data_IF_511235146591
#
_entry.id   IF_511235146591
#
_cell.length_a   1.000
_cell.length_b   1.000
_cell.length_c   1.000
_cell.angle_alpha   90.00
_cell.angle_beta   90.00
_cell.angle_gamma   90.00
#
_symmetry.space_group_name_H-M   'P 1'
#
loop_
_entity.id
_entity.type
_entity.pdbx_description
1 polymer ?
#
# COMPACT_ATOMS: atom_id res chain seq x y z
N UNK A 1 12.22 24.62 4.79
CA UNK A 1 13.54 23.78 4.32
C UNK A 1 14.63 25.00 4.15
N UNK A 2 15.29 25.22 4.62
CA UNK A 2 16.81 25.52 4.17
C UNK A 2 17.22 25.23 2.81
N UNK A 3 18.14 25.93 1.93
CA UNK A 3 18.18 25.75 0.46
C UNK A 3 19.22 24.90 0.45
N UNK A 4 20.06 24.64 1.22
CA UNK A 4 21.29 23.65 1.41
C UNK A 4 20.33 22.08 1.46
N UNK A 5 19.54 21.98 2.76
CA UNK A 5 18.62 20.81 2.48
C UNK A 5 17.33 20.52 1.35
N UNK A 6 17.28 21.53 1.01
CA UNK A 6 15.94 21.24 0.15
C UNK A 6 16.71 20.02 -1.36
N UNK A 7 17.85 20.59 -1.75
CA UNK A 7 17.89 19.39 -3.01
C UNK A 7 18.48 18.10 -2.35
N UNK A 8 19.48 18.01 -1.00
CA UNK A 8 19.63 16.20 -0.66
C UNK A 8 18.18 16.25 -0.30
N UNK A 9 17.10 16.32 0.35
CA UNK A 9 15.95 15.82 -0.32
C UNK A 9 14.73 15.76 -1.31
N UNK A 10 15.19 16.22 -2.24
CA UNK A 10 14.85 16.38 -3.65
C UNK A 10 14.97 14.86 -4.05
N UNK A 11 16.71 14.81 -4.46
CA UNK A 11 17.32 13.78 -4.80
C UNK A 11 16.79 12.42 -3.95
N UNK A 12 16.97 12.74 -2.51
CA UNK A 12 16.39 11.20 -1.61
C UNK A 12 15.20 11.07 -2.24
N UNK A 13 14.30 11.96 -2.78
CA UNK A 13 12.89 11.64 -2.86
C UNK A 13 12.82 11.17 -4.20
N UNK A 14 13.77 11.48 -4.94
CA UNK A 14 13.87 10.73 -6.43
C UNK A 14 14.37 9.53 -6.50
N UNK A 15 15.22 9.37 -5.74
CA UNK A 15 15.62 7.87 -5.80
C UNK A 15 14.61 7.36 -4.98
N UNK A 16 13.97 7.45 -4.05
CA UNK A 16 13.20 6.55 -3.54
C UNK A 16 11.79 6.58 -4.38
N UNK A 17 11.36 7.62 -4.66
CA UNK A 17 10.24 7.40 -5.77
C UNK A 17 10.45 6.74 -6.96
N UNK A 18 11.50 6.76 -7.87
CA UNK A 18 11.84 5.53 -9.00
C UNK A 18 11.77 4.20 -8.23
N UNK A 19 12.59 4.29 -7.09
CA UNK A 19 12.64 2.61 -6.32
C UNK A 19 11.12 2.33 -5.86
N UNK A 20 10.29 2.94 -5.34
CA UNK A 20 8.70 2.40 -4.95
C UNK A 20 7.95 2.67 -6.19
N UNK A 21 8.38 3.23 -7.56
CA UNK A 21 7.31 3.06 -8.88
C UNK A 21 7.89 1.95 -9.91
N UNK A 22 9.33 1.37 -9.95
CA UNK A 22 9.65 0.31 -10.47
C UNK A 22 8.96 -1.03 -9.41
N UNK A 23 9.04 -1.24 -8.04
CA UNK A 23 8.58 -2.22 -7.79
C UNK A 23 7.18 -2.34 -7.57
N UNK A 24 6.62 -0.95 -7.70
CA UNK A 24 4.68 -1.23 -7.92
C UNK A 24 4.51 -1.66 -9.11
N UNK A 25 5.16 -1.06 -10.53
CA UNK A 25 5.10 -1.91 -11.64
C UNK A 25 5.43 -2.71 -11.86
N UNK A 26 6.35 -3.49 -11.34
CA UNK A 26 7.00 -4.87 -11.16
C UNK A 26 6.32 -5.68 -10.88
N UNK A 27 5.26 -5.27 -10.12
CA UNK A 27 3.77 -6.47 -9.28
C UNK A 27 3.08 -5.81 -9.98
N UNK A 28 2.27 -5.21 -10.06
CA UNK A 28 1.15 -4.72 -10.98
C UNK A 28 0.88 -5.16 -12.56
N UNK A 29 2.05 -4.77 -13.26
CA UNK A 29 2.27 -4.86 -14.84
C UNK A 29 3.01 -5.80 -15.37
N UNK A 30 3.99 -6.20 -14.60
CA UNK A 30 5.29 -7.12 -14.66
C UNK A 30 5.14 -8.50 -14.42
N UNK A 31 4.13 -8.41 -13.18
CA UNK A 31 4.20 -9.95 -12.64
C UNK A 31 2.58 -10.31 -13.40
N UNK A 32 3.22 -12.05 -13.91
CA UNK A 32 2.34 -12.93 -14.63
C UNK A 32 1.16 -13.29 -13.75
N UNK A 33 -0.16 -13.28 -14.05
CA UNK A 33 -0.92 -13.76 -13.47
C UNK A 33 -1.41 -13.09 -12.47
N UNK A 34 -1.55 -11.39 -11.73
CA UNK A 34 -1.28 -10.44 -11.10
C UNK A 34 -2.73 -9.96 -11.17
N UNK A 35 -2.95 -10.09 -12.36
CA UNK A 35 -4.76 -9.73 -12.90
C UNK A 35 -5.56 -10.87 -12.72
N UNK A 36 -5.26 -11.92 -12.92
CA UNK A 36 -5.89 -13.37 -12.61
C UNK A 36 -6.44 -13.40 -11.03
N UNK A 37 -5.72 -13.11 -10.19
CA UNK A 37 -5.40 -13.38 -8.64
C UNK A 37 -5.83 -12.02 -8.56
N UNK A 38 -5.86 -10.99 -8.64
CA UNK A 38 -6.71 -9.24 -8.38
C UNK A 38 -8.39 -9.57 -8.36
N UNK A 39 -8.49 -9.68 -9.76
CA UNK A 39 -9.67 -10.68 -9.89
C UNK A 39 -10.67 -11.76 -8.93
N UNK A 40 -9.84 -12.76 -8.42
CA UNK A 40 -10.08 -13.54 -7.87
C UNK A 40 -10.16 -13.44 -6.35
N UNK A 41 -9.06 -12.53 -5.72
CA UNK A 41 -8.82 -12.21 -4.29
C UNK A 41 -9.46 -11.44 -4.09
N UNK A 42 -9.79 -10.14 -5.00
CA UNK A 42 -10.82 -9.37 -4.29
C UNK A 42 -12.23 -8.96 -5.01
N UNK A 43 -13.20 -8.92 -4.63
CA UNK A 43 -14.60 -8.33 -4.49
C UNK A 43 -14.78 -7.88 -6.08
N UNK A 44 -14.08 -7.37 -6.93
CA UNK A 44 -14.19 -6.16 -7.93
C UNK A 44 -15.02 -6.94 -9.03
N UNK A 45 -15.12 -7.78 -9.13
CA UNK A 45 -16.34 -8.75 -9.95
C UNK A 45 -17.56 -8.29 -9.81
N UNK A 46 -17.56 -8.48 -8.26
CA UNK A 46 -19.15 -8.43 -7.37
C UNK A 46 -19.73 -6.52 -7.06
N UNK A 47 -18.48 -6.02 -6.92
CA UNK A 47 -18.49 -4.48 -6.83
C UNK A 47 -18.94 -3.96 -8.13
N UNK A 48 -18.77 -4.52 -9.16
CA UNK A 48 -18.80 -3.78 -10.91
C UNK A 48 -20.31 -4.58 -10.58
N UNK A 49 -20.95 -5.47 -10.48
CA UNK A 49 -22.25 -5.89 -10.65
C UNK A 49 -23.60 -4.90 -10.10
N UNK A 50 -23.04 -4.73 -8.44
CA UNK A 50 -23.64 -4.55 -7.57
C UNK A 50 -24.43 -2.74 -7.90
N UNK A 51 -24.38 -2.44 -9.14
CA UNK A 51 -24.61 -0.99 -9.26
C UNK A 51 -24.69 0.11 -8.29
N UNK A 52 -23.75 0.11 -7.17
CA UNK A 52 -23.55 0.78 -5.67
C UNK A 52 -23.21 2.32 -6.02
N UNK A 53 -22.31 2.05 -7.53
CA UNK A 53 -21.75 3.80 -8.35
C UNK A 53 -22.78 4.14 -9.62
N UNK A 54 -22.63 5.35 -9.41
CA UNK A 54 -23.37 6.11 -10.59
C UNK A 54 -22.64 5.60 -12.15
N UNK A 55 -20.89 5.48 -12.21
CA UNK A 55 -20.72 5.28 -13.03
C UNK A 55 -19.70 3.69 -13.53
N UNK A 56 -19.20 3.16 -14.60
CA UNK A 56 -19.02 2.01 -14.99
C UNK A 56 -17.76 1.76 -13.69
N UNK A 57 -17.55 0.85 -13.48
CA UNK A 57 -16.13 0.51 -12.73
C UNK A 57 -14.87 0.17 -13.61
N UNK A 58 -15.34 0.21 -15.25
CA UNK A 58 -13.81 0.47 -16.17
C UNK A 58 -14.26 1.27 -17.20
N UNK A 59 -13.24 1.97 -18.19
CA UNK A 59 -13.51 2.21 -19.47
C UNK A 59 -13.97 1.98 -20.21
N UNK A 60 -13.38 0.49 -20.36
CA UNK A 60 -13.95 -0.37 -21.61
C UNK A 60 -14.31 -1.38 -21.28
N UNK A 61 -15.38 -2.18 -22.27
CA UNK A 61 -15.28 -3.43 -21.85
C UNK A 61 -14.20 -4.65 -21.92
N UNK A 62 -13.20 -4.27 -21.21
CA UNK A 62 -11.60 -4.84 -20.91
C UNK A 62 -11.94 -5.13 -19.35
N UNK A 63 -11.08 -5.96 -19.29
CA UNK A 63 -10.71 -6.87 -18.03
C UNK A 63 -9.60 -6.03 -17.26
N UNK A 64 -8.86 -5.54 -18.72
CA UNK A 64 -7.24 -4.98 -17.68
C UNK A 64 -7.06 -4.30 -17.03
N UNK A 65 -6.37 -4.36 -15.73
CA UNK A 65 -6.17 -3.16 -14.76
C UNK A 65 -6.01 -1.21 -15.72
N UNK A 66 -5.51 -1.76 -16.77
CA UNK A 66 -5.34 -0.12 -17.21
C UNK A 66 -6.33 0.32 -17.26
N UNK A 67 -7.43 -0.37 -17.62
CA UNK A 67 -8.83 0.00 -17.81
C UNK A 67 -9.27 0.86 -16.86
N UNK A 68 -9.21 -0.35 -15.78
CA UNK A 68 -10.00 0.12 -14.49
C UNK A 68 -9.77 1.75 -13.69
N UNK A 69 -10.95 2.05 -13.04
CA UNK A 69 -10.68 3.53 -12.43
C UNK A 69 -10.44 3.20 -11.16
N UNK A 70 -9.97 4.88 -10.63
CA UNK A 70 -8.86 4.51 -9.51
C UNK A 70 -9.98 4.28 -8.33
N UNK A 71 -11.16 4.70 -8.64
CA UNK A 71 -12.58 4.03 -6.96
C UNK A 71 -12.68 2.83 -6.86
N UNK A 72 -12.75 2.62 -7.76
CA UNK A 72 -13.00 0.72 -8.12
C UNK A 72 -11.34 -0.49 -7.57
N UNK A 73 -10.32 0.24 -7.97
CA UNK A 73 -8.80 0.00 -7.95
C UNK A 73 -8.92 -0.03 -5.94
N UNK A 74 -8.80 1.10 -5.55
CA UNK A 74 -8.69 1.32 -4.01
C UNK A 74 -9.75 0.27 -3.31
N UNK A 75 -10.87 0.43 -3.92
CA UNK A 75 -11.98 -0.09 -2.96
C UNK A 75 -12.28 -1.48 -2.86
N UNK A 76 -11.31 -2.05 -4.50
CA UNK A 76 -11.54 -3.70 -4.36
C UNK A 76 -10.17 -4.07 -3.06
N UNK A 77 -9.48 -3.35 -3.09
CA UNK A 77 -8.25 -3.44 -2.30
C UNK A 77 -8.33 -3.55 -0.96
N UNK A 78 -9.22 -2.21 -0.94
CA UNK A 78 -9.78 -2.45 0.87
C UNK A 78 -10.56 -3.41 1.15
N UNK A 79 -11.41 -3.79 0.56
CA UNK A 79 -12.34 -4.01 0.69
C UNK A 79 -11.49 -6.07 1.23
N UNK A 80 -10.53 -5.93 0.33
CA UNK A 80 -9.11 -7.49 0.70
C UNK A 80 -8.57 -7.16 1.74
N UNK A 81 -8.83 -5.97 2.77
CA UNK A 81 -8.32 -5.66 3.79
C UNK A 81 -6.52 -5.58 3.39
N UNK A 82 -6.52 -5.16 2.18
CA UNK A 82 -5.03 -5.29 1.74
C UNK A 82 -4.65 -4.05 1.90
N UNK A 83 -5.31 -2.65 1.54
CA UNK A 83 -5.13 -1.48 0.80
C UNK A 83 -3.91 -1.28 0.09
N UNK A 84 -3.35 -2.49 -0.90
CA UNK A 84 -2.85 -2.10 -1.74
C UNK A 84 -2.28 -1.13 -1.98
N UNK A 85 -2.93 -0.45 -2.82
CA UNK A 85 -2.23 1.35 -3.39
C UNK A 85 -2.09 2.17 -2.54
N UNK A 86 -1.93 2.23 -1.66
CA UNK A 86 -1.79 3.46 -0.23
C UNK A 86 -0.09 2.58 0.08
N UNK A 87 0.64 1.89 -0.34
CA UNK A 87 1.71 1.60 0.28
C UNK A 87 2.65 0.74 -0.09
N UNK A 88 2.30 -0.22 -1.31
CA UNK A 88 3.01 -1.04 -2.13
C UNK A 88 4.07 -0.24 -2.70
N UNK A 89 5.53 -0.42 -2.69
CA UNK A 89 6.70 0.19 -2.85
C UNK A 89 7.21 1.04 -2.27
N UNK A 90 6.09 1.75 -1.15
CA UNK A 90 7.00 2.50 -0.18
C UNK A 90 8.04 1.97 0.53
N UNK A 91 7.76 0.74 0.90
CA UNK A 91 8.55 0.20 1.87
C UNK A 91 10.59 -0.15 0.89
N UNK A 92 10.06 -0.60 -0.49
CA UNK A 92 11.18 -0.79 -1.12
C UNK A 92 11.84 0.00 -1.74
N UNK A 93 11.43 1.49 -1.68
CA UNK A 93 11.44 3.05 -2.07
C UNK A 93 12.57 3.85 -0.72
N UNK A 94 11.71 3.69 0.65
CA UNK A 94 12.62 3.86 1.59
C UNK A 94 14.14 3.15 2.19
N UNK A 95 13.94 1.38 1.93
CA UNK A 95 14.81 0.95 1.93
C UNK A 95 16.07 0.72 1.34
N UNK A 96 15.51 1.33 0.09
CA UNK A 96 16.79 1.90 -0.83
C UNK A 96 17.51 2.94 -0.72
N UNK A 97 17.01 4.17 0.07
CA UNK A 97 17.68 5.05 0.78
C UNK A 97 18.50 4.41 1.96
N UNK A 98 19.56 4.34 1.80
CA UNK A 98 20.46 3.42 2.68
C UNK A 98 20.96 4.86 4.17
N UNK A 99 21.20 5.87 3.69
CA UNK A 99 20.94 6.62 4.74
C UNK A 99 19.73 6.69 5.49
N UNK A 100 19.42 6.16 6.15
CA UNK A 100 18.90 6.56 7.67
C UNK A 100 18.56 7.90 8.58
N UNK A 101 19.78 8.65 8.29
CA UNK A 101 19.71 9.41 9.24
C UNK A 101 19.08 10.52 8.41
N UNK A 102 19.52 10.76 6.84
CA UNK A 102 18.95 11.74 5.96
C UNK A 102 17.62 11.79 6.06
N UNK A 103 16.55 10.38 6.01
CA UNK A 103 15.41 10.28 6.23
C UNK A 103 14.77 10.57 7.68
N UNK A 104 15.48 10.75 8.53
CA UNK A 104 15.10 11.34 10.07
C UNK A 104 14.98 12.84 9.88
N UNK A 105 16.38 13.39 9.60
CA UNK A 105 16.45 15.02 8.89
C UNK A 105 15.31 15.10 8.43
N UNK A 106 15.05 14.76 7.22
CA UNK A 106 13.55 14.92 6.38
C UNK A 106 12.81 14.89 7.31
N UNK A 107 12.46 14.10 7.67
CA UNK A 107 11.06 13.59 8.99
C UNK A 107 10.98 15.27 9.74
N UNK A 108 12.19 15.27 10.58
CA UNK A 108 12.16 16.55 11.43
C UNK A 108 12.49 17.70 10.66
N UNK A 109 12.45 18.48 9.54
CA UNK A 109 12.64 19.49 8.74
C UNK A 109 11.48 18.92 7.86
N UNK A 110 10.92 18.63 7.20
CA UNK A 110 9.91 18.42 5.95
C UNK A 110 8.70 18.25 6.44
N UNK A 111 7.64 19.04 6.73
CA UNK A 111 6.20 18.80 6.73
C UNK A 111 5.29 17.73 5.35
N UNK A 112 6.06 18.08 4.40
CA UNK A 112 5.62 16.99 3.45
C UNK A 112 6.04 15.74 3.28
N UNK A 113 7.23 15.45 3.91
CA UNK A 113 7.29 13.74 4.29
C UNK A 113 6.96 13.62 5.79
N UNK A 114 6.98 14.65 6.37
CA UNK A 114 5.95 13.94 7.54
C UNK A 114 4.11 13.76 7.16
N UNK A 115 4.01 14.12 6.65
CA UNK A 115 2.23 13.80 5.71
C UNK A 115 2.59 12.80 5.33
N UNK A 116 3.97 12.19 4.34
CA UNK A 116 3.68 10.63 3.75
C UNK A 116 3.71 10.05 4.42
N UNK A 117 4.62 9.84 5.25
CA UNK A 117 5.08 8.84 6.59
C UNK A 117 3.89 8.54 7.49
N UNK A 118 3.14 9.79 8.33
CA UNK A 118 1.49 9.29 8.69
C UNK A 118 0.68 9.06 7.78
N UNK A 119 0.62 9.50 5.91
CA UNK A 119 -0.14 8.40 5.85
C UNK A 119 0.09 6.99 5.97
N UNK A 120 1.27 7.14 4.97
CA UNK A 120 1.57 5.29 5.07
C UNK A 120 1.09 4.96 6.69
N UNK A 121 1.62 5.73 7.58
CA UNK A 121 1.28 4.70 9.13
C UNK A 121 0.18 4.44 9.25
N UNK A 122 -1.27 5.25 8.59
CA UNK A 122 -2.38 5.35 8.83
C UNK A 122 -2.97 3.95 7.76
N UNK A 123 -2.48 3.77 6.36
CA UNK A 123 -2.72 2.88 5.70
C UNK A 123 -2.36 1.52 5.92
N UNK A 124 -1.01 1.37 6.64
CA UNK A 124 -0.55 0.09 7.15
C UNK A 124 -1.19 -0.32 8.50
N UNK A 125 -1.71 0.84 9.35
CA UNK A 125 -2.77 0.00 10.19
C UNK A 125 -3.94 -0.54 10.05
N UNK A 126 -4.63 0.05 8.51
CA UNK A 126 -6.06 -0.20 8.24
C UNK A 126 -6.03 -2.08 7.91
N UNK A 127 -4.91 -2.20 7.07
CA UNK A 127 -4.59 -3.35 6.34
C UNK A 127 -4.55 -4.32 7.39
N UNK A 128 -5.09 -5.78 6.92
CA UNK A 128 -4.93 -7.13 7.66
C UNK A 128 -3.79 -8.25 6.77
N UNK A 129 -2.97 -8.24 7.07
CA UNK A 129 -2.73 -9.47 6.05
C UNK A 129 -2.77 -10.91 6.31
N UNK A 130 -3.50 -11.08 7.47
CA UNK A 130 -3.80 -12.69 8.67
C UNK A 130 -5.41 -12.92 7.63
N UNK A 131 -6.05 -11.79 7.92
CA UNK A 131 -7.14 -11.52 7.44
C UNK A 131 -7.36 -11.56 5.14
N UNK A 132 -6.79 -11.00 4.83
CA UNK A 132 -5.97 -10.75 3.88
C UNK A 132 -5.76 -12.30 2.99
N UNK A 133 -5.03 -13.10 3.66
CA UNK A 133 -4.55 -14.43 3.18
C UNK A 133 -5.50 -15.45 3.30
N UNK A 134 -6.97 -15.17 3.89
CA UNK A 134 -8.49 -15.49 3.78
C UNK A 134 -8.60 -15.42 2.01
N UNK A 135 -9.07 -13.83 2.17
CA UNK A 135 -9.16 -13.77 0.22
C UNK A 135 -8.05 -14.43 -0.49
N UNK A 136 -6.36 -15.23 -0.26
CA UNK A 136 -6.12 -15.87 -1.10
C UNK A 136 -6.22 -17.01 -1.07
N UNK A 137 -7.24 -17.74 -0.47
CA UNK A 137 -8.03 -19.08 -1.01
C UNK A 137 -9.30 -19.05 -1.67
N UNK A 138 -9.51 -17.94 -2.15
CA UNK A 138 -10.16 -17.68 -3.19
C UNK A 138 -9.69 -17.75 -4.80
N UNK A 139 -8.55 -18.00 -4.96
CA UNK A 139 -7.81 -18.21 -6.28
C UNK A 139 -7.68 -19.68 -6.88
N UNK A 140 -8.31 -19.61 -7.70
CA UNK A 140 -8.18 -21.15 -7.88
C UNK A 140 -6.49 -21.65 -8.20
N UNK A 141 -5.92 -20.94 -8.68
CA UNK A 141 -4.59 -21.24 -9.04
C UNK A 141 -3.97 -20.92 -7.50
N UNK A 142 -3.57 -21.85 -6.87
CA UNK A 142 -2.99 -21.70 -5.09
C UNK A 142 -1.64 -21.31 -5.17
N UNK A 143 -1.04 -21.60 -6.42
CA UNK A 143 0.74 -21.83 -6.11
C UNK A 143 0.55 -20.32 -6.62
N UNK A 144 0.40 -19.79 -7.72
CA UNK A 144 0.13 -18.42 -8.38
C UNK A 144 0.07 -17.58 -7.17
N UNK A 145 -1.32 -18.04 -6.65
CA UNK A 145 -2.00 -17.29 -6.04
C UNK A 145 -1.00 -16.73 -4.42
N UNK A 146 -0.63 -18.12 -4.04
CA UNK A 146 0.50 -17.59 -2.51
C UNK A 146 1.72 -17.09 -2.94
N UNK A 147 2.41 -17.09 -4.03
CA UNK A 147 3.27 -16.42 -4.45
C UNK A 147 3.01 -14.89 -4.57
N UNK A 148 2.00 -14.73 -5.12
CA UNK A 148 1.73 -13.00 -5.66
C UNK A 148 1.37 -12.39 -4.08
N UNK A 149 1.01 -13.09 -3.28
CA UNK A 149 0.71 -12.58 -1.67
C UNK A 149 2.40 -12.23 -0.96
N UNK A 150 2.51 -13.74 -1.36
CA UNK A 150 3.92 -13.64 -0.62
C UNK A 150 5.09 -12.63 -0.63
N UNK A 151 4.84 -12.37 -1.68
CA UNK A 151 5.26 -10.23 -2.59
C UNK A 151 4.48 -9.68 -1.52
N UNK A 152 3.28 -9.31 -1.79
CA UNK A 152 2.74 -8.62 -1.24
C UNK A 152 2.51 -8.20 0.18
N UNK A 153 2.92 -9.14 1.14
CA UNK A 153 2.75 -9.74 2.19
C UNK A 153 4.34 -9.06 2.97
N UNK A 154 5.58 -9.56 2.00
CA UNK A 154 6.66 -9.45 2.20
C UNK A 154 7.06 -7.44 2.19
N UNK A 155 6.57 -7.16 0.83
CA UNK A 155 6.28 -5.56 1.03
C UNK A 155 5.46 -5.08 2.17
N UNK A 156 4.64 -5.14 2.59
CA UNK A 156 4.26 -4.71 4.26
C UNK A 156 4.85 -4.55 4.92
N UNK A 157 5.71 -5.83 5.37
CA UNK A 157 6.31 -5.87 6.48
C UNK A 157 7.55 -4.91 5.81
N UNK A 158 8.09 -5.06 5.30
CA UNK A 158 8.98 -4.05 4.77
C UNK A 158 8.88 -2.77 4.61
N UNK A 159 7.51 -2.22 4.47
CA UNK A 159 7.62 -0.85 4.21
C UNK A 159 6.91 -0.31 5.52
N UNK A 160 6.22 -1.60 6.61
CA UNK A 160 6.38 -1.65 8.71
C UNK A 160 7.32 -1.26 9.07
N UNK A 161 8.53 -2.28 8.73
CA UNK A 161 10.04 -1.98 8.97
C UNK A 161 10.88 -0.93 8.83
N UNK A 162 10.56 -0.23 7.68
CA UNK A 162 11.41 0.94 7.74
C UNK A 162 10.66 1.99 7.65
N UNK A 163 9.08 2.19 8.10
CA UNK A 163 8.29 3.39 8.82
C UNK A 163 8.66 3.03 9.95
N UNK A 164 8.80 2.54 10.88
CA UNK A 164 8.91 2.32 12.56
C UNK A 164 10.23 2.22 12.49
N UNK A 165 11.53 2.07 11.61
CA UNK A 165 13.07 2.17 11.93
C UNK A 165 13.14 4.13 11.89
N UNK A 166 12.66 4.82 11.06
CA UNK A 166 12.39 6.01 10.53
C UNK A 166 12.06 6.91 11.58
N UNK A 167 10.95 6.54 11.85
CA UNK A 167 9.70 7.26 13.37
C UNK A 167 10.47 6.79 14.77
N UNK A 168 11.22 6.17 15.06
CA UNK A 168 11.64 5.33 15.95
C UNK A 168 10.47 4.94 16.80
N UNK A 169 9.48 3.99 16.40
CA UNK A 169 8.35 3.84 16.99
C UNK A 169 8.57 2.36 16.99
N UNK A 170 7.90 1.39 17.48
CA UNK A 170 7.93 0.18 18.55
C UNK A 170 6.72 -0.61 17.85
N UNK A 171 5.61 0.09 17.50
CA UNK A 171 4.60 -0.40 16.87
C UNK A 171 3.67 1.20 16.12
N UNK A 172 2.98 0.90 14.85
CA UNK A 172 2.26 1.56 14.20
C UNK A 172 1.23 2.38 15.29
N UNK A 173 1.12 3.58 15.04
CA UNK A 173 0.17 4.59 15.38
C UNK A 173 0.40 4.86 17.00
N UNK A 174 2.57 4.79 17.33
CA UNK A 174 2.02 4.67 18.82
C UNK A 174 2.32 6.24 18.96
N UNK A 175 2.10 6.95 18.55
CA UNK A 175 2.64 8.54 18.24
C UNK A 175 0.91 9.41 18.53
N UNK A 176 -0.02 8.50 17.94
CA UNK A 176 -1.62 8.94 17.93
C UNK A 176 -2.49 7.93 18.10
N UNK A 177 -2.52 7.75 19.77
CA UNK A 177 -3.37 6.49 20.50
C UNK A 177 -4.94 6.85 20.34
N UNK A 178 -5.31 8.17 19.43
CA UNK A 178 -6.80 8.13 19.66
C UNK A 178 -7.26 8.04 18.09
N UNK A 179 -5.94 8.20 17.34
CA UNK A 179 -6.37 7.10 15.92
C UNK A 179 -6.11 5.85 15.71
N UNK A 180 -5.34 5.33 16.95
CA UNK A 180 -5.01 3.84 17.36
C UNK A 180 -6.76 3.15 17.48
N UNK A 181 -7.27 3.90 18.65
CA UNK A 181 -8.60 3.36 19.19
C UNK A 181 -9.68 3.53 18.44
N UNK A 182 -9.36 4.36 17.42
CA UNK A 182 -10.63 4.29 16.66
C UNK A 182 -10.42 3.35 15.44
N UNK A 183 -9.47 2.79 15.09
CA UNK A 183 -9.00 1.88 14.04
C UNK A 183 -9.37 0.78 14.51
N UNK A 184 -9.51 0.48 15.96
CA UNK A 184 -9.13 -0.65 16.44
C UNK A 184 -11.06 -1.39 16.83
N UNK A 185 -11.50 -0.31 16.97
CA UNK A 185 -13.10 -0.72 17.03
C UNK A 185 -13.66 -0.65 15.60
N UNK A 186 -13.53 -0.65 14.41
CA UNK A 186 -13.58 -0.51 13.15
C UNK A 186 -13.28 -1.39 12.00
N UNK A 187 -12.08 -1.93 13.47
CA UNK A 187 -11.59 -3.49 12.50
C UNK A 187 -12.16 -4.68 13.54
N UNK A 188 -12.16 -4.65 14.80
CA UNK A 188 -12.81 -5.04 15.41
C UNK A 188 -14.56 -5.86 15.30
N UNK A 189 -15.17 -4.62 14.72
CA UNK A 189 -16.76 -4.96 14.58
C UNK A 189 -16.83 -5.33 12.94
N UNK A 190 -16.21 -5.38 12.46
CA UNK A 190 -15.56 -6.22 10.73
C UNK A 190 -15.60 -7.54 11.25
N UNK A 191 -16.37 -8.53 11.38
CA UNK A 191 -16.83 -10.14 11.74
C UNK A 191 -16.37 -11.11 10.39
#
# INVERSE_FOLDING_TARGET
LKPADAKRFFEAMETISGTAFKAYRGLVYETEGFRTFFRQMTPIAEIADLKIGSRPASRTRSDRIEDLRAIPWVFSWAQARVMLPGWFGVGQGLKGCKDIGLLREMLEAWPFFQATLANLEMVLAKSDMDLAERYVALVEDQAMGKAIFGRIREGWQTAQDSLLSITRQTRLLQKNPSLDQNIQIYTTYDP
#
